data_IF_955139226227
#
_entry.id   IF_955139226227
#
_cell.length_a   1.000
_cell.length_b   1.000
_cell.length_c   1.000
_cell.angle_alpha   90.00
_cell.angle_beta   90.00
_cell.angle_gamma   90.00
#
_symmetry.space_group_name_H-M   'P 1'
#
loop_
_entity.id
_entity.type
_entity.pdbx_description
1 polymer ?
#
# COMPACT_ATOMS: atom_id res chain seq x y z
N UNK A 1 22.57 -33.71 -39.17
CA UNK A 1 21.90 -32.22 -38.91
C UNK A 1 22.60 -31.01 -39.33
N UNK A 2 21.92 -30.02 -39.82
CA UNK A 2 22.41 -28.48 -40.00
C UNK A 2 21.82 -27.54 -39.20
N UNK A 3 22.55 -26.48 -38.89
CA UNK A 3 21.98 -25.26 -38.05
C UNK A 3 22.13 -24.54 -38.99
N UNK A 4 20.80 -23.79 -39.24
CA UNK A 4 20.45 -22.84 -40.36
C UNK A 4 20.96 -21.59 -39.82
N UNK A 5 20.12 -21.21 -38.91
CA UNK A 5 20.87 -19.91 -38.23
C UNK A 5 20.48 -19.55 -36.63
N UNK A 6 21.17 -18.39 -36.47
CA UNK A 6 21.17 -17.88 -34.65
C UNK A 6 20.73 -16.45 -34.87
N UNK A 7 19.20 -16.20 -34.17
CA UNK A 7 19.47 -14.86 -34.42
C UNK A 7 18.46 -14.21 -33.59
N UNK A 8 18.88 -12.96 -32.22
CA UNK A 8 18.11 -12.47 -31.71
C UNK A 8 16.54 -12.20 -32.35
N UNK A 9 15.43 -12.38 -31.21
CA UNK A 9 14.12 -11.75 -31.62
C UNK A 9 14.25 -10.24 -32.00
N UNK A 10 15.23 -9.24 -31.01
CA UNK A 10 15.53 -8.25 -30.59
C UNK A 10 16.73 -7.83 -30.24
N UNK A 11 17.35 -6.83 -30.23
CA UNK A 11 18.58 -6.05 -30.03
C UNK A 11 18.79 -4.95 -28.72
N UNK A 12 17.60 -4.83 -28.61
CA UNK A 12 17.35 -3.47 -27.51
C UNK A 12 17.01 -4.15 -26.27
N UNK A 13 17.33 -4.08 -24.94
CA UNK A 13 16.45 -4.90 -23.97
C UNK A 13 16.96 -3.65 -22.70
N UNK A 14 15.89 -3.84 -21.62
CA UNK A 14 16.00 -3.51 -20.34
C UNK A 14 16.68 -4.06 -19.46
N UNK A 15 17.60 -3.96 -18.49
CA UNK A 15 18.37 -4.29 -17.36
C UNK A 15 17.67 -5.34 -16.91
N UNK A 16 17.99 -6.67 -16.59
CA UNK A 16 17.44 -7.89 -15.99
C UNK A 16 16.15 -8.65 -16.94
N UNK A 17 16.08 -7.87 -17.95
CA UNK A 17 14.79 -8.54 -18.92
C UNK A 17 15.16 -9.68 -19.07
N UNK A 18 14.31 -10.55 -19.82
CA UNK A 18 14.59 -11.74 -20.80
C UNK A 18 13.99 -11.51 -21.89
N UNK A 19 15.13 -11.42 -22.95
CA UNK A 19 15.06 -11.80 -24.19
C UNK A 19 15.04 -13.34 -25.24
N UNK A 20 14.53 -13.39 -25.95
CA UNK A 20 14.34 -14.56 -27.40
C UNK A 20 15.35 -14.27 -28.04
N UNK A 21 16.36 -15.73 -28.58
CA UNK A 21 17.23 -15.63 -28.99
C UNK A 21 16.51 -17.29 -30.17
N UNK A 22 16.43 -17.46 -31.53
CA UNK A 22 16.19 -18.39 -32.45
C UNK A 22 16.86 -19.12 -33.05
N UNK A 23 17.19 -20.35 -32.30
CA UNK A 23 18.12 -21.01 -33.47
C UNK A 23 16.98 -21.58 -33.85
N UNK A 24 17.91 -22.26 -35.43
CA UNK A 24 16.83 -23.05 -36.26
C UNK A 24 17.64 -24.33 -36.91
N UNK A 25 17.25 -25.52 -36.74
CA UNK A 25 18.04 -26.31 -37.08
C UNK A 25 17.01 -27.56 -38.06
N UNK A 26 17.69 -28.15 -38.79
CA UNK A 26 17.07 -29.46 -39.70
C UNK A 26 17.74 -30.70 -39.24
N UNK A 27 17.28 -31.61 -38.49
CA UNK A 27 17.94 -32.71 -38.77
C UNK A 27 17.58 -33.88 -40.07
N UNK A 28 18.23 -33.29 -41.02
CA UNK A 28 17.92 -34.62 -42.39
C UNK A 28 18.60 -36.07 -42.16
N UNK A 29 18.86 -36.46 -40.76
CA UNK A 29 19.07 -37.92 -41.01
C UNK A 29 18.21 -39.11 -40.44
N UNK A 30 18.36 -40.09 -40.67
CA UNK A 30 17.53 -41.14 -40.43
C UNK A 30 17.72 -41.60 -39.01
N UNK A 31 18.05 -41.11 -38.20
CA UNK A 31 18.61 -41.14 -36.58
C UNK A 31 17.74 -39.66 -35.94
N UNK A 32 17.74 -40.33 -34.56
CA UNK A 32 17.60 -38.76 -33.52
C UNK A 32 18.90 -37.99 -33.58
N UNK A 33 19.04 -36.92 -33.23
CA UNK A 33 20.20 -36.14 -32.96
C UNK A 33 19.43 -35.25 -31.87
N UNK A 34 21.14 -34.47 -30.94
CA UNK A 34 20.79 -33.85 -29.75
C UNK A 34 22.16 -32.42 -30.06
N UNK A 35 21.38 -31.26 -30.19
CA UNK A 35 21.81 -29.96 -30.17
C UNK A 35 22.07 -29.83 -28.98
N UNK A 36 23.32 -29.25 -28.60
CA UNK A 36 24.40 -28.78 -27.63
C UNK A 36 24.11 -27.02 -28.14
N UNK A 37 23.57 -26.40 -27.35
CA UNK A 37 23.93 -25.10 -27.09
C UNK A 37 24.40 -24.35 -26.04
N UNK A 38 25.75 -24.00 -25.75
CA UNK A 38 26.64 -22.89 -25.40
C UNK A 38 26.16 -21.79 -25.10
N UNK A 39 25.86 -20.44 -24.90
CA UNK A 39 25.93 -19.03 -24.47
C UNK A 39 26.92 -18.44 -23.67
N UNK A 40 26.99 -17.06 -23.70
CA UNK A 40 28.04 -16.37 -23.23
C UNK A 40 27.09 -15.21 -23.43
N UNK A 41 26.83 -14.42 -21.88
CA UNK A 41 26.06 -13.31 -21.91
C UNK A 41 26.96 -12.22 -20.92
N UNK A 42 27.77 -10.93 -21.20
CA UNK A 42 28.22 -10.22 -19.78
C UNK A 42 29.87 -11.37 -19.19
N UNK A 43 29.98 -12.32 -20.34
CA UNK A 43 31.13 -13.46 -19.20
C UNK A 43 30.41 -14.76 -18.46
N UNK A 44 29.31 -14.64 -18.49
CA UNK A 44 28.68 -15.55 -17.19
C UNK A 44 27.57 -16.80 -18.74
N UNK A 45 28.71 -17.87 -18.40
CA UNK A 45 28.22 -18.91 -19.30
C UNK A 45 27.61 -19.94 -18.84
N UNK A 46 26.18 -20.43 -19.84
CA UNK A 46 25.42 -21.34 -20.27
C UNK A 46 25.31 -22.64 -20.91
N UNK A 47 24.47 -23.28 -21.02
CA UNK A 47 24.23 -24.64 -21.55
C UNK A 47 22.87 -25.44 -21.85
N UNK A 48 22.54 -25.48 -23.18
CA UNK A 48 21.11 -26.35 -23.05
C UNK A 48 21.46 -27.05 -24.06
N UNK A 49 20.54 -28.22 -24.49
CA UNK A 49 20.30 -29.28 -24.89
C UNK A 49 19.02 -29.31 -25.53
N UNK A 50 18.61 -29.71 -26.88
CA UNK A 50 17.52 -30.14 -27.22
C UNK A 50 17.69 -31.54 -28.36
N UNK A 51 16.84 -32.61 -28.25
CA UNK A 51 16.54 -33.39 -29.33
C UNK A 51 15.76 -33.02 -30.10
N UNK A 52 15.92 -33.79 -31.02
CA UNK A 52 15.85 -33.17 -32.85
C UNK A 52 15.14 -34.75 -33.24
N UNK A 53 14.45 -35.55 -33.75
CA UNK A 53 14.09 -36.43 -34.49
C UNK A 53 14.22 -36.57 -35.80
N UNK A 54 14.49 -37.81 -36.48
CA UNK A 54 14.65 -37.92 -38.23
C UNK A 54 13.90 -37.37 -38.87
N UNK A 55 14.56 -36.60 -39.70
CA UNK A 55 13.78 -35.87 -41.13
C UNK A 55 13.14 -34.92 -40.80
N UNK A 56 13.46 -33.83 -39.14
CA UNK A 56 13.03 -32.59 -38.88
C UNK A 56 13.36 -31.46 -38.67
N UNK A 57 12.91 -30.32 -39.20
CA UNK A 57 13.38 -29.41 -39.06
C UNK A 57 12.53 -28.47 -37.85
N UNK A 58 13.07 -27.87 -37.14
CA UNK A 58 12.16 -26.85 -35.52
C UNK A 58 13.49 -25.75 -35.33
N UNK A 59 12.21 -24.99 -35.19
CA UNK A 59 12.96 -23.75 -34.81
C UNK A 59 12.85 -23.40 -33.01
N UNK A 60 14.04 -23.38 -31.75
CA UNK A 60 14.10 -23.20 -30.57
C UNK A 60 14.34 -21.79 -30.30
N UNK A 61 13.69 -21.56 -29.00
CA UNK A 61 14.01 -20.55 -28.19
C UNK A 61 14.54 -20.85 -27.42
N UNK A 62 15.67 -19.96 -26.88
CA UNK A 62 16.48 -19.70 -25.70
C UNK A 62 16.04 -18.73 -25.02
N UNK A 63 15.81 -18.36 -23.96
CA UNK A 63 16.30 -17.32 -23.01
C UNK A 63 17.28 -16.79 -22.69
N UNK A 64 17.47 -15.24 -23.07
CA UNK A 64 19.53 -15.14 -22.32
C UNK A 64 18.78 -14.00 -21.27
N UNK A 65 19.07 -13.66 -20.09
CA UNK A 65 19.06 -12.46 -19.23
C UNK A 65 19.95 -11.38 -19.66
N UNK A 66 19.15 -10.09 -19.96
CA UNK A 66 19.99 -9.21 -20.23
C UNK A 66 21.02 -8.78 -19.04
N UNK A 67 21.76 -8.49 -18.81
CA UNK A 67 22.70 -7.15 -17.75
C UNK A 67 22.20 -6.46 -16.85
N UNK A 68 22.39 -6.48 -16.08
CA UNK A 68 21.53 -5.87 -15.06
C UNK A 68 22.23 -3.96 -15.02
N UNK A 69 23.43 -3.59 -16.06
CA UNK A 69 23.91 -2.37 -16.16
C UNK A 69 23.57 -2.05 -17.40
N UNK A 70 23.55 -1.02 -17.54
CA UNK A 70 23.49 -0.36 -19.11
C UNK A 70 24.56 -0.46 -19.58
N UNK A 71 24.48 -0.52 -21.31
CA UNK A 71 25.80 -0.85 -22.08
C UNK A 71 25.53 -1.23 -23.33
N UNK A 72 26.40 -1.60 -23.83
CA UNK A 72 26.10 -2.62 -24.95
C UNK A 72 27.35 -3.81 -24.84
N UNK A 73 26.95 -5.27 -25.10
CA UNK A 73 27.24 -6.53 -24.52
C UNK A 73 27.82 -7.45 -25.90
N UNK A 74 28.62 -8.00 -25.84
CA UNK A 74 28.40 -9.14 -26.72
C UNK A 74 27.56 -10.58 -25.80
N UNK A 75 26.75 -10.88 -27.36
CA UNK A 75 26.41 -12.35 -26.72
C UNK A 75 27.35 -13.12 -27.60
N UNK A 76 27.63 -14.38 -26.99
CA UNK A 76 27.99 -15.27 -27.60
C UNK A 76 27.46 -16.68 -27.82
N UNK A 77 26.90 -17.17 -29.13
CA UNK A 77 26.32 -17.97 -29.14
C UNK A 77 26.80 -19.82 -30.22
N UNK A 78 27.19 -20.75 -29.11
CA UNK A 78 27.58 -21.52 -30.47
C UNK A 78 26.84 -22.68 -30.40
N UNK A 79 26.12 -23.33 -31.59
CA UNK A 79 24.95 -24.63 -31.25
C UNK A 79 26.00 -25.44 -32.00
N UNK A 80 26.10 -26.82 -31.27
CA UNK A 80 26.90 -27.68 -31.91
C UNK A 80 26.44 -28.93 -32.21
N UNK A 81 26.63 -29.92 -32.42
CA UNK A 81 26.21 -31.56 -32.69
C UNK A 81 27.84 -32.36 -32.90
N UNK A 82 27.45 -33.67 -32.99
CA UNK A 82 28.28 -34.41 -33.24
C UNK A 82 29.65 -33.96 -34.48
N UNK A 83 28.52 -33.70 -35.31
CA UNK A 83 29.10 -32.99 -36.96
C UNK A 83 29.98 -31.72 -37.41
N UNK A 84 28.43 -31.04 -36.93
CA UNK A 84 28.92 -29.71 -37.06
C UNK A 84 28.62 -28.85 -36.65
N UNK A 85 29.18 -27.48 -36.31
CA UNK A 85 28.85 -26.28 -34.91
C UNK A 85 28.53 -24.81 -35.89
N UNK A 86 27.97 -24.31 -35.45
CA UNK A 86 27.74 -22.98 -35.99
C UNK A 86 28.10 -22.08 -34.62
N UNK A 87 28.54 -20.95 -34.53
CA UNK A 87 28.72 -19.99 -33.61
C UNK A 87 28.98 -18.35 -34.19
N UNK A 88 27.83 -18.15 -33.57
CA UNK A 88 27.75 -16.13 -34.18
C UNK A 88 27.97 -15.27 -32.57
N UNK A 89 28.42 -14.51 -32.85
CA UNK A 89 28.25 -13.09 -31.88
C UNK A 89 27.34 -12.24 -32.49
N UNK A 90 26.35 -11.86 -31.31
CA UNK A 90 25.67 -10.46 -31.89
C UNK A 90 25.62 -9.65 -30.74
N UNK A 91 25.55 -7.88 -30.93
CA UNK A 91 25.27 -7.06 -29.87
C UNK A 91 24.07 -6.91 -29.14
N UNK A 92 23.67 -6.84 -27.88
CA UNK A 92 22.58 -6.40 -27.43
C UNK A 92 22.38 -4.92 -26.91
N UNK A 93 22.09 -3.99 -27.21
CA UNK A 93 21.59 -2.92 -25.84
C UNK A 93 21.07 -3.08 -24.90
N UNK A 94 21.80 -2.72 -23.86
CA UNK A 94 20.71 -3.02 -22.50
C UNK A 94 21.03 -0.94 -22.45
N UNK A 95 19.75 -0.56 -22.28
CA UNK A 95 19.19 0.69 -22.37
C UNK A 95 18.73 0.91 -20.83
N UNK A 96 18.45 2.08 -19.84
CA UNK A 96 17.83 2.11 -19.15
C UNK A 96 16.35 2.15 -19.23
N UNK A 97 15.04 2.31 -18.59
CA UNK A 97 14.04 2.34 -18.99
C UNK A 97 13.86 4.11 -18.95
N UNK A 98 13.51 4.60 -19.84
CA UNK A 98 13.43 6.25 -20.12
C UNK A 98 12.55 6.69 -19.49
N UNK A 99 11.45 5.90 -19.36
CA UNK A 99 10.13 6.45 -18.65
C UNK A 99 9.65 5.58 -17.49
N UNK A 100 9.83 5.55 -16.56
CA UNK A 100 9.16 4.32 -15.28
C UNK A 100 9.25 5.59 -14.45
N UNK A 101 7.88 4.83 -13.34
CA UNK A 101 7.98 5.78 -12.08
C UNK A 101 6.91 4.45 -10.98
N UNK A 102 7.31 5.44 -9.56
CA UNK A 102 6.25 4.05 -8.37
C UNK A 102 5.57 5.48 -7.98
N UNK A 103 4.71 4.78 -7.34
CA UNK A 103 3.64 5.70 -6.77
C UNK A 103 3.42 5.50 -5.16
N UNK A 104 3.50 5.95 -4.18
CA UNK A 104 3.20 5.62 -2.79
C UNK A 104 2.35 6.90 -2.28
N UNK A 105 1.46 6.61 -1.12
CA UNK A 105 0.51 7.48 -0.29
C UNK A 105 1.25 7.27 1.33
N UNK A 106 1.31 8.46 2.41
CA UNK A 106 1.73 8.18 3.33
C UNK A 106 0.51 9.17 4.35
N UNK A 107 0.04 9.08 5.26
CA UNK A 107 0.17 7.27 6.04
C UNK A 107 -1.23 6.80 4.76
N UNK A 108 -0.96 5.65 4.87
CA UNK A 108 -1.91 4.16 3.89
C UNK A 108 -3.27 4.27 5.20
N UNK A 109 -2.89 4.35 6.31
CA UNK A 109 -4.14 4.34 6.98
C UNK A 109 -4.57 5.31 8.02
N UNK A 110 -5.18 5.95 8.28
CA UNK A 110 -5.75 7.10 9.43
C UNK A 110 -7.34 6.95 10.28
N UNK A 111 -7.08 7.12 11.29
CA UNK A 111 -7.93 7.35 11.60
C UNK A 111 -8.37 8.70 12.55
N UNK A 112 -9.33 9.45 12.13
CA UNK A 112 -9.79 10.83 12.63
C UNK A 112 -11.12 11.25 13.40
N UNK A 113 -11.25 12.30 13.78
CA UNK A 113 -12.57 12.56 13.99
C UNK A 113 -13.57 13.59 13.06
N UNK A 114 -14.98 12.90 12.64
CA UNK A 114 -15.79 13.85 12.02
C UNK A 114 -15.72 15.20 11.79
N UNK A 115 -15.51 16.21 11.03
CA UNK A 115 -15.43 17.29 10.48
C UNK A 115 -13.86 17.88 10.35
N UNK A 116 -12.32 16.69 10.86
CA UNK A 116 -10.97 17.20 10.46
C UNK A 116 -10.78 17.15 8.87
N UNK A 117 -9.89 17.79 8.69
CA UNK A 117 -9.27 17.74 7.61
C UNK A 117 -8.23 16.50 7.92
N UNK A 118 -7.81 15.76 6.91
CA UNK A 118 -6.56 15.03 6.91
C UNK A 118 -5.81 15.40 6.08
N UNK A 119 -4.37 14.98 6.04
CA UNK A 119 -3.55 15.24 5.54
C UNK A 119 -2.72 14.14 5.43
N UNK A 120 -2.17 14.23 4.31
CA UNK A 120 -1.44 13.35 3.71
C UNK A 120 -0.32 13.39 2.79
N UNK A 121 0.53 12.79 2.60
CA UNK A 121 1.86 12.26 1.51
C UNK A 121 1.67 11.82 0.43
N UNK A 122 1.48 12.18 -0.90
CA UNK A 122 1.49 11.62 -2.03
C UNK A 122 3.05 11.43 -2.85
N UNK A 123 3.88 10.71 -2.83
CA UNK A 123 4.75 10.45 -3.26
C UNK A 123 5.10 9.88 -5.02
N UNK A 124 5.65 10.35 -5.42
CA UNK A 124 5.55 10.34 -7.00
C UNK A 124 7.22 9.91 -7.53
N UNK A 125 8.09 8.77 -7.52
CA UNK A 125 9.41 8.73 -7.85
C UNK A 125 9.34 8.30 -9.33
N UNK A 126 10.00 9.56 -10.04
CA UNK A 126 10.64 8.81 -11.33
C UNK A 126 12.34 7.87 -11.30
N UNK A 127 11.50 6.45 -11.63
CA UNK A 127 12.27 5.68 -11.39
C UNK A 127 13.50 5.24 -13.26
N UNK A 128 12.70 6.33 -14.03
CA UNK A 128 13.38 6.48 -15.20
C UNK A 128 14.58 7.38 -15.44
N UNK A 129 15.40 7.36 -16.52
CA UNK A 129 16.66 7.92 -16.82
C UNK A 129 16.38 9.26 -17.34
N UNK A 130 14.90 9.67 -17.94
CA UNK A 130 14.51 11.01 -18.50
C UNK A 130 13.67 11.91 -17.76
N UNK A 131 13.47 12.70 -17.67
CA UNK A 131 12.73 13.75 -16.63
C UNK A 131 10.81 13.75 -17.60
N UNK A 132 9.90 13.19 -16.72
CA UNK A 132 8.55 12.88 -17.01
C UNK A 132 7.50 14.04 -16.59
N UNK A 133 6.74 14.10 -17.17
CA UNK A 133 5.57 14.98 -16.99
C UNK A 133 4.20 13.80 -16.34
N UNK A 134 3.94 14.27 -14.66
CA UNK A 134 2.66 13.42 -14.10
C UNK A 134 1.77 14.21 -13.92
N UNK A 135 0.33 13.74 -14.92
CA UNK A 135 -1.01 14.28 -14.25
C UNK A 135 -1.26 13.26 -13.40
N UNK A 136 -2.00 14.24 -12.10
CA UNK A 136 -2.56 13.70 -11.12
C UNK A 136 -4.26 14.14 -10.96
N UNK A 137 -5.15 12.57 -10.97
CA UNK A 137 -6.77 12.29 -10.81
C UNK A 137 -6.91 12.26 -9.27
N UNK A 138 -7.83 12.82 -8.94
CA UNK A 138 -7.98 12.86 -7.28
C UNK A 138 -9.75 12.77 -7.31
N UNK A 139 -9.91 12.21 -6.35
CA UNK A 139 -11.14 12.66 -6.11
C UNK A 139 -12.01 13.83 -5.79
N UNK A 140 -13.23 14.68 -5.94
CA UNK A 140 -13.69 15.52 -6.18
C UNK A 140 -13.52 16.37 -4.63
N UNK A 141 -13.72 15.70 -3.45
CA UNK A 141 -13.75 16.21 -2.16
C UNK A 141 -12.15 15.97 -1.54
N UNK A 142 -11.05 15.88 -2.62
CA UNK A 142 -9.72 15.92 -2.02
C UNK A 142 -9.35 17.25 -2.37
N UNK A 143 -8.29 17.85 -2.22
CA UNK A 143 -7.33 18.78 -2.76
C UNK A 143 -5.77 18.62 -2.86
N UNK A 144 -5.44 19.30 -3.98
CA UNK A 144 -3.91 18.78 -3.89
C UNK A 144 -3.15 19.88 -4.36
N UNK A 145 -2.02 20.60 -4.44
CA UNK A 145 -0.84 21.69 -4.35
C UNK A 145 -0.66 21.69 -5.83
N UNK A 146 -0.93 20.34 -6.53
CA UNK A 146 -0.24 20.45 -8.02
C UNK A 146 -1.49 19.55 -8.86
N UNK A 147 -2.37 19.71 -9.46
CA UNK A 147 -2.55 18.15 -10.65
C UNK A 147 -1.74 17.78 -11.51
N UNK A 148 -0.59 18.56 -11.74
CA UNK A 148 0.81 18.00 -12.93
C UNK A 148 2.06 18.70 -12.00
N UNK A 149 2.77 17.61 -12.59
CA UNK A 149 4.16 17.61 -12.12
C UNK A 149 5.02 17.39 -12.69
N UNK A 150 6.27 17.86 -13.13
CA UNK A 150 7.24 17.57 -14.16
C UNK A 150 8.70 17.13 -12.43
N UNK A 151 9.29 15.71 -12.88
CA UNK A 151 10.05 14.87 -11.85
C UNK A 151 11.02 14.61 -12.70
N UNK A 152 12.46 15.19 -12.49
CA UNK A 152 13.94 14.47 -12.72
C UNK A 152 14.01 13.07 -13.05
N UNK A 153 14.56 12.61 -14.11
CA UNK A 153 15.10 11.56 -13.48
C UNK A 153 15.78 11.07 -12.48
N UNK A 154 15.39 9.96 -11.87
CA UNK A 154 15.93 9.40 -10.48
C UNK A 154 15.93 10.27 -9.62
N UNK A 155 14.40 10.47 -9.20
CA UNK A 155 13.89 11.88 -8.37
C UNK A 155 12.79 11.64 -7.74
N UNK A 156 12.59 11.70 -6.47
CA UNK A 156 10.99 11.90 -6.14
C UNK A 156 10.35 13.35 -5.99
N UNK A 157 9.53 13.33 -5.97
CA UNK A 157 8.56 14.48 -5.31
C UNK A 157 7.58 14.23 -4.30
N UNK A 158 7.34 15.02 -3.21
CA UNK A 158 5.99 14.69 -2.42
C UNK A 158 5.00 16.05 -2.88
N UNK A 159 3.68 15.33 -2.65
CA UNK A 159 2.78 16.10 -2.72
C UNK A 159 2.16 16.65 -1.90
N UNK A 160 1.35 17.84 -1.23
CA UNK A 160 0.71 17.29 -0.18
C UNK A 160 -0.75 17.86 -0.52
N UNK A 161 -1.51 16.17 -0.12
CA UNK A 161 -3.19 15.98 -0.47
C UNK A 161 -3.56 16.10 0.89
N UNK A 162 -5.14 17.00 1.01
CA UNK A 162 -5.72 17.38 2.09
C UNK A 162 -6.93 16.44 1.55
N UNK A 163 -7.50 15.36 2.24
CA UNK A 163 -8.71 15.16 2.63
C UNK A 163 -9.82 15.59 3.17
N UNK A 164 -10.77 16.79 2.74
CA UNK A 164 -12.07 17.59 3.38
C UNK A 164 -12.99 16.77 4.32
N UNK A 165 -12.84 16.27 5.35
CA UNK A 165 -14.68 15.38 5.92
C UNK A 165 -15.70 16.77 6.61
N UNK A 166 -16.28 16.37 6.19
CA UNK A 166 -17.53 17.51 6.91
C UNK A 166 -18.26 16.25 8.54
N UNK A 167 -18.57 17.20 9.70
CA UNK A 167 -19.28 16.56 10.85
C UNK A 167 -20.69 15.65 10.27
N UNK A 168 -20.90 15.58 9.41
CA UNK A 168 -22.20 14.92 8.55
C UNK A 168 -21.94 13.88 8.09
N UNK A 169 -20.62 13.49 7.63
CA UNK A 169 -19.95 12.61 6.95
C UNK A 169 -20.31 11.33 7.83
N UNK A 170 -20.55 9.83 7.09
CA UNK A 170 -20.82 8.69 8.20
C UNK A 170 -19.91 8.27 8.57
N UNK A 171 -19.97 8.27 9.88
CA UNK A 171 -18.89 7.42 10.62
C UNK A 171 -18.21 5.80 10.42
N UNK A 172 -17.16 5.40 9.98
CA UNK A 172 -16.28 4.07 9.32
C UNK A 172 -15.53 4.74 8.48
N UNK A 173 -15.02 3.60 7.87
CA UNK A 173 -13.99 3.76 7.11
C UNK A 173 -14.17 4.21 5.61
N UNK A 174 -13.36 4.91 5.15
CA UNK A 174 -13.30 5.24 3.38
C UNK A 174 -12.01 5.09 3.10
N UNK A 175 -12.50 5.03 1.61
CA UNK A 175 -10.99 4.40 0.45
C UNK A 175 -10.91 5.66 -0.16
N UNK A 176 -9.81 6.62 0.11
CA UNK A 176 -9.01 7.54 -1.11
C UNK A 176 -8.37 7.15 -2.27
N UNK A 177 -8.96 7.12 -3.50
CA UNK A 177 -8.26 6.40 -4.29
C UNK A 177 -7.28 7.69 -5.31
N UNK A 178 -6.60 7.84 -5.80
CA UNK A 178 -5.46 8.57 -6.44
C UNK A 178 -4.83 7.66 -7.66
N UNK A 179 -5.02 8.32 -8.93
CA UNK A 179 -4.35 8.12 -10.42
C UNK A 179 -3.70 8.90 -10.76
N UNK A 180 -2.41 8.15 -10.93
CA UNK A 180 -1.13 9.08 -11.41
C UNK A 180 -0.96 8.57 -12.24
N UNK A 181 -0.72 9.48 -14.21
CA UNK A 181 -0.42 8.75 -15.37
C UNK A 181 0.58 9.28 -15.71
N UNK A 182 1.63 9.19 -16.14
CA UNK A 182 2.71 9.77 -17.29
C UNK A 182 2.17 10.61 -18.39
N UNK A 183 2.37 11.75 -18.77
CA UNK A 183 2.01 12.52 -19.70
C UNK A 183 3.02 12.51 -20.91
N UNK A 184 4.06 11.86 -20.85
CA UNK A 184 5.22 12.03 -21.81
C UNK A 184 4.99 10.97 -23.05
N UNK A 185 4.17 9.59 -22.93
CA UNK A 185 3.74 9.18 -23.94
C UNK A 185 2.10 9.19 -24.15
N UNK A 186 1.26 9.99 -24.60
CA UNK A 186 0.01 9.96 -25.21
C UNK A 186 -0.07 8.82 -25.82
N UNK A 187 0.03 7.99 -26.55
CA UNK A 187 0.35 6.45 -27.06
C UNK A 187 -0.12 5.59 -26.23
N UNK A 188 0.65 5.61 -25.57
CA UNK A 188 1.20 4.35 -23.71
C UNK A 188 0.48 4.81 -23.47
N UNK A 189 -0.18 5.43 -22.42
CA UNK A 189 -0.26 6.37 -21.00
C UNK A 189 -0.63 5.30 -20.07
N UNK A 190 0.58 5.24 -19.13
CA UNK A 190 1.21 4.80 -18.29
C UNK A 190 0.21 5.12 -16.93
N UNK A 191 -0.22 4.86 -16.23
CA UNK A 191 -0.60 4.80 -15.16
C UNK A 191 -1.07 3.85 -13.80
N UNK A 192 -0.56 4.74 -12.65
CA UNK A 192 -0.64 4.13 -11.89
C UNK A 192 -1.63 4.44 -10.46
N UNK A 193 -2.52 3.87 -9.59
CA UNK A 193 -3.34 3.69 -8.37
C UNK A 193 -2.54 3.39 -7.78
N UNK A 194 -3.20 4.39 -5.91
CA UNK A 194 -2.35 4.47 -5.09
C UNK A 194 -3.71 4.78 -3.97
N UNK A 195 -4.01 4.37 -2.87
CA UNK A 195 -4.94 4.73 -1.58
C UNK A 195 -4.52 4.71 -0.48
N UNK A 196 -5.30 5.51 0.05
CA UNK A 196 -5.27 5.80 1.18
C UNK A 196 -6.66 5.18 2.47
N UNK A 197 -7.13 4.61 3.20
CA UNK A 197 -8.03 4.37 4.53
C UNK A 197 -8.33 5.49 5.12
N UNK A 198 -9.37 6.11 5.46
CA UNK A 198 -9.70 7.27 6.08
C UNK A 198 -10.94 6.58 7.34
N UNK A 199 -10.43 6.51 8.16
CA UNK A 199 -11.69 5.90 9.39
C UNK A 199 -12.12 7.51 9.89
N UNK A 200 -13.29 7.73 9.75
CA UNK A 200 -13.92 8.75 10.35
C UNK A 200 -14.38 8.79 12.01
N UNK A 201 -14.36 8.79 13.03
CA UNK A 201 -14.61 8.85 14.21
C UNK A 201 -15.64 9.84 14.52
N UNK A 202 -16.81 9.74 15.54
CA UNK A 202 -16.95 10.75 16.21
C UNK A 202 -16.65 11.79 17.14
N UNK A 203 -16.49 12.73 17.20
CA UNK A 203 -15.59 13.71 18.05
C UNK A 203 -15.67 13.10 19.29
N UNK A 204 -14.71 13.27 19.90
CA UNK A 204 -13.97 12.32 21.61
C UNK A 204 -15.15 12.81 22.21
N UNK A 205 -15.79 13.53 22.73
CA UNK A 205 -16.62 14.51 23.01
C UNK A 205 -18.21 14.01 23.23
N UNK A 206 -18.29 13.71 21.98
CA UNK A 206 -20.02 12.65 21.65
C UNK A 206 -19.25 11.53 21.88
N UNK A 207 -18.73 10.59 22.19
CA UNK A 207 -18.36 9.86 22.52
C UNK A 207 -18.81 8.75 23.72
N UNK A 208 -19.28 9.37 24.23
CA UNK A 208 -19.57 9.27 25.81
C UNK A 208 -21.41 9.51 26.14
N UNK A 209 -21.80 8.96 26.32
CA UNK A 209 -23.25 8.62 26.98
C UNK A 209 -23.30 8.34 28.15
N UNK A 210 -23.71 9.51 29.19
CA UNK A 210 -23.85 9.36 30.58
C UNK A 210 -25.87 10.03 30.94
N UNK A 211 -26.00 8.59 31.25
CA UNK A 211 -27.62 8.51 31.88
C UNK A 211 -27.95 8.37 33.31
N UNK A 212 -28.24 9.17 34.20
CA UNK A 212 -28.45 9.24 35.36
C UNK A 212 -30.01 8.28 35.54
N UNK A 213 -29.85 7.23 36.40
CA UNK A 213 -30.90 6.21 36.41
C UNK A 213 -32.49 6.87 37.02
N UNK A 214 -32.60 7.77 37.84
CA UNK A 214 -32.95 8.19 38.57
C UNK A 214 -33.10 9.58 39.41
N UNK A 215 -33.95 10.70 39.58
CA UNK A 215 -34.01 11.55 40.42
C UNK A 215 -34.69 10.87 41.36
N UNK A 216 -33.33 11.32 42.49
CA UNK A 216 -34.04 10.63 44.16
C UNK A 216 -33.29 11.63 45.19
N UNK A 217 -34.56 12.29 46.13
CA UNK A 217 -34.57 13.26 47.00
C UNK A 217 -34.18 11.77 48.24
N UNK A 218 -32.93 12.16 48.76
CA UNK A 218 -32.51 11.18 50.26
C UNK A 218 -32.23 12.47 51.09
N UNK A 219 -33.18 11.89 52.48
CA UNK A 219 -32.90 12.32 53.68
C UNK A 219 -31.63 12.12 54.14
N UNK A 220 -31.01 12.70 55.52
CA UNK A 220 -29.61 12.89 55.85
C UNK A 220 -29.55 12.07 56.98
N UNK A 221 -30.45 10.88 56.84
CA UNK A 221 -29.85 9.84 58.40
C UNK A 221 -29.70 8.87 57.45
N UNK A 222 -29.14 8.21 56.01
CA UNK A 222 -29.39 7.30 54.99
C UNK A 222 -28.08 7.53 54.33
N UNK A 223 -27.13 6.05 53.90
CA UNK A 223 -26.18 6.25 53.30
C UNK A 223 -27.35 5.96 51.95
N UNK A 224 -27.26 6.86 50.46
CA UNK A 224 -27.50 6.58 49.47
C UNK A 224 -26.80 6.26 48.74
N UNK A 225 -27.16 5.44 47.18
CA UNK A 225 -26.79 5.39 46.19
C UNK A 225 -27.30 5.16 44.89
N UNK A 226 -26.55 5.92 43.76
CA UNK A 226 -27.50 6.26 42.92
C UNK A 226 -26.22 5.46 41.88
N UNK A 227 -27.31 5.43 41.01
CA UNK A 227 -26.57 4.64 39.51
C UNK A 227 -26.38 5.63 38.60
N UNK A 228 -25.17 5.40 37.73
CA UNK A 228 -24.97 6.16 36.19
C UNK A 228 -24.31 4.81 35.40
N UNK A 229 -25.42 5.32 34.41
CA UNK A 229 -25.51 4.25 33.36
C UNK A 229 -24.29 5.26 32.11
N UNK A 230 -22.72 4.78 31.85
CA UNK A 230 -22.11 5.54 30.85
C UNK A 230 -22.31 4.37 30.18
N UNK A 231 -22.09 4.79 28.32
CA UNK A 231 -22.49 4.07 27.51
C UNK A 231 -21.06 5.06 26.28
N UNK A 232 -20.30 4.02 25.99
CA UNK A 232 -19.26 4.08 25.31
C UNK A 232 -19.65 4.30 23.63
N UNK A 233 -19.87 5.27 22.97
CA UNK A 233 -20.35 5.33 21.68
C UNK A 233 -19.44 5.88 20.72
N UNK A 234 -17.67 5.29 21.32
CA UNK A 234 -16.32 5.66 20.27
C UNK A 234 -16.53 4.22 19.67
N UNK A 235 -15.10 4.03 19.05
CA UNK A 235 -15.19 3.22 18.20
C UNK A 235 -13.54 2.08 18.88
N UNK A 236 -12.85 3.16 19.91
CA UNK A 236 -12.06 2.40 19.92
C UNK A 236 -12.73 1.82 22.27
N UNK A 237 -11.73 1.28 23.11
CA UNK A 237 -11.87 1.47 24.15
C UNK A 237 -11.40 2.57 24.79
N UNK A 238 -12.43 3.11 25.72
CA UNK A 238 -12.57 4.07 26.61
C UNK A 238 -12.27 3.82 27.90
N UNK A 239 -11.11 4.63 28.53
CA UNK A 239 -11.08 4.10 30.34
C UNK A 239 -11.19 6.19 30.87
N UNK A 240 -12.36 5.88 31.53
CA UNK A 240 -13.11 6.46 32.46
C UNK A 240 -12.30 6.79 33.98
N UNK A 241 -12.47 8.12 34.50
CA UNK A 241 -12.36 8.62 35.96
C UNK A 241 -13.33 8.94 36.52
N UNK A 242 -13.77 8.92 37.26
CA UNK A 242 -15.11 9.28 38.06
C UNK A 242 -14.78 10.65 39.22
N UNK A 243 -14.44 11.53 39.04
CA UNK A 243 -14.18 12.83 40.09
C UNK A 243 -15.57 12.51 40.44
N UNK A 244 -15.89 12.97 42.04
CA UNK A 244 -17.16 13.57 42.78
C UNK A 244 -16.90 14.86 43.75
N UNK A 245 -16.97 15.86 43.40
CA UNK A 245 -16.94 16.80 44.24
C UNK A 245 -18.51 16.85 45.48
N UNK A 246 -17.86 17.01 46.61
CA UNK A 246 -19.13 17.12 47.43
C UNK A 246 -18.66 17.93 48.43
N UNK A 247 -19.55 18.85 49.15
CA UNK A 247 -19.74 19.71 50.30
C UNK A 247 -18.99 18.64 51.36
N UNK A 248 -18.44 19.78 52.43
CA UNK A 248 -17.60 19.50 54.07
C UNK A 248 -18.60 17.74 54.17
N UNK A 249 -20.00 18.27 54.41
CA UNK A 249 -20.65 17.46 55.41
C UNK A 249 -20.97 15.96 54.94
N UNK A 250 -20.73 15.39 53.33
CA UNK A 250 -20.66 14.31 53.12
C UNK A 250 -19.29 13.45 52.67
N UNK A 251 -19.16 12.34 52.47
CA UNK A 251 -18.34 11.27 51.42
C UNK A 251 -19.11 10.99 50.53
N UNK A 252 -18.33 10.78 49.22
CA UNK A 252 -19.14 10.49 48.35
C UNK A 252 -17.71 9.02 47.60
N UNK A 253 -18.39 8.33 47.12
CA UNK A 253 -17.42 6.96 46.84
C UNK A 253 -17.68 6.72 45.50
N UNK A 254 -17.38 6.87 44.50
CA UNK A 254 -17.46 6.04 43.60
C UNK A 254 -17.35 4.72 43.16
N UNK A 255 -18.03 3.52 42.79
CA UNK A 255 -18.24 2.37 42.73
C UNK A 255 -18.29 1.45 40.92
N UNK A 256 -17.05 1.28 40.39
CA UNK A 256 -16.15 1.64 40.14
C UNK A 256 -15.64 3.07 39.81
N UNK A 257 -14.60 3.86 40.70
CA UNK A 257 -13.55 5.02 40.62
C UNK A 257 -13.06 4.97 39.38
N UNK A 258 -12.51 3.51 38.27
CA UNK A 258 -11.38 4.07 37.40
C UNK A 258 -12.34 2.71 36.53
N UNK A 259 -12.46 2.24 34.88
CA UNK A 259 -12.96 1.58 34.44
C UNK A 259 -12.67 1.77 33.20
N UNK A 260 -12.93 0.21 31.84
CA UNK A 260 -12.30 0.67 30.67
C UNK A 260 -13.80 0.18 29.93
N UNK A 261 -14.60 0.76 29.44
CA UNK A 261 -15.86 0.28 28.43
C UNK A 261 -15.10 -0.23 27.01
N UNK A 262 -15.32 -1.37 26.51
CA UNK A 262 -15.33 -1.45 24.77
C UNK A 262 -16.25 -0.65 24.00
N UNK A 263 -15.82 -0.74 22.83
CA UNK A 263 -16.77 0.04 21.94
C UNK A 263 -18.56 -0.19 21.76
N UNK A 264 -19.39 0.75 21.86
CA UNK A 264 -21.28 -0.01 22.40
C UNK A 264 -21.56 -0.55 23.33
N UNK A 265 -20.81 -0.57 24.56
CA UNK A 265 -20.70 -1.07 25.57
C UNK A 265 -21.44 -0.31 26.96
N UNK A 266 -21.55 -0.63 27.37
CA UNK A 266 -22.48 -0.12 29.01
C UNK A 266 -22.14 -0.08 30.11
N UNK A 267 -21.76 0.28 31.21
CA UNK A 267 -21.15 0.01 32.16
C UNK A 267 -21.48 1.14 33.30
N UNK A 268 -22.48 0.47 34.12
CA UNK A 268 -22.96 1.17 35.62
C UNK A 268 -21.53 1.31 36.48
N UNK A 269 -22.43 2.59 36.65
CA UNK A 269 -21.25 3.43 38.08
C UNK A 269 -22.24 3.92 39.02
N UNK A 270 -22.03 2.57 40.55
CA UNK A 270 -22.85 2.82 41.48
C UNK A 270 -21.93 4.33 42.55
N UNK A 271 -22.57 5.23 42.85
CA UNK A 271 -22.14 6.69 43.85
C UNK A 271 -22.70 6.40 45.11
N UNK A 272 -21.82 6.17 45.93
CA UNK A 272 -22.40 6.08 47.05
C UNK A 272 -22.28 6.98 48.24
N UNK A 273 -23.39 8.08 48.72
CA UNK A 273 -23.60 8.66 49.79
C UNK A 273 -23.55 8.77 51.09
N UNK A 274 -22.36 9.43 51.70
CA UNK A 274 -22.47 8.96 52.92
C UNK A 274 -22.12 10.41 53.87
N UNK A 275 -23.51 10.80 54.54
CA UNK A 275 -23.68 11.78 55.13
C UNK A 275 -22.87 11.94 56.64
N UNK A 276 -22.08 13.01 57.05
CA UNK A 276 -21.21 12.97 58.27
C UNK A 276 -21.84 13.81 59.61
N UNK A 277 -22.28 14.53 59.09
CA UNK A 277 -23.86 15.67 60.39
C UNK A 277 -25.04 15.05 60.36
N UNK A 278 -25.43 15.63 61.44
CA UNK A 278 -27.41 15.46 60.97
C UNK A 278 -27.47 17.09 60.70
N UNK A 279 -28.36 17.03 59.66
CA UNK A 279 -29.02 18.11 58.60
C UNK A 279 -29.89 18.64 57.72
N UNK A 280 -30.96 19.16 57.37
CA UNK A 280 -31.45 18.63 56.58
C UNK A 280 -30.75 19.49 55.10
N UNK A 281 -30.06 18.69 54.18
CA UNK A 281 -29.60 19.86 52.97
C UNK A 281 -30.21 18.53 51.60
N UNK A 282 -30.34 19.56 50.53
CA UNK A 282 -31.65 19.09 49.44
C UNK A 282 -30.72 19.12 48.62
N UNK A 283 -29.81 18.03 48.03
CA UNK A 283 -29.03 17.62 47.06
C UNK A 283 -29.96 17.66 45.73
N UNK A 284 -29.63 18.28 44.84
CA UNK A 284 -30.43 18.59 43.20
C UNK A 284 -29.13 18.62 42.22
N UNK A 285 -29.10 17.58 41.50
CA UNK A 285 -27.58 17.34 40.25
C UNK A 285 -28.51 17.47 38.87
#
# INVERSE_FOLDING_TARGET
MSIEYITPSKIAFQPNSLGEVYVRVNNNAQNDEYLFVDYEVSGAKYRDFWHIGPNQGRTFTLYIQAPPKEGIYDVKISASNKWNSISGTFEIIVAPVEFNFVVDIEPDYISVDAGETVNLNLGIANVGTKPDVYGIIVPEDVKIDANIVEIPGSNITHISVQVVSSETDPIGGRVVEMKICSLTDLEDLKCKTTSATIVLTKAEFLQSLVAIASDEIFTYSDSAVFSLAITNLGIQNKTYLIEVESDENATIIPNPETFTIEPGATQKVDISVIGKEKGLQEIRY
#
